data_IF_729650556288
#
_entry.id   IF_729650556288
#
_cell.length_a   1.000
_cell.length_b   1.000
_cell.length_c   1.000
_cell.angle_alpha   90.00
_cell.angle_beta   90.00
_cell.angle_gamma   90.00
#
_symmetry.space_group_name_H-M   'P 1'
#
loop_
_entity.id
_entity.type
_entity.pdbx_description
1 polymer ?
#
# COMPACT_ATOMS: atom_id res chain seq x y z
N UNK A 1 18.27 -2.24 -20.21
CA UNK A 1 19.96 -1.53 -20.52
C UNK A 1 20.24 -0.42 -20.38
N UNK A 2 20.76 0.36 -19.72
CA UNK A 2 20.99 1.73 -19.58
C UNK A 2 20.97 2.00 -21.17
N UNK A 3 21.04 3.68 -20.88
CA UNK A 3 20.86 4.96 -21.91
C UNK A 3 22.22 5.11 -22.30
N UNK A 4 22.54 5.86 -23.46
CA UNK A 4 24.07 5.96 -23.87
C UNK A 4 24.65 7.29 -22.86
N UNK A 5 26.03 7.10 -22.36
CA UNK A 5 26.42 7.58 -21.25
C UNK A 5 26.20 7.22 -19.93
N UNK A 6 25.75 5.78 -19.82
CA UNK A 6 24.99 5.60 -18.45
C UNK A 6 25.47 3.82 -18.38
N UNK A 7 26.35 3.74 -17.64
CA UNK A 7 26.86 2.33 -16.79
C UNK A 7 25.83 1.69 -15.91
N UNK A 8 26.55 0.63 -15.59
CA UNK A 8 26.01 0.01 -14.17
C UNK A 8 26.79 -0.06 -12.96
N UNK A 9 26.58 -0.08 -12.11
CA UNK A 9 27.39 -0.22 -11.10
C UNK A 9 27.38 -1.71 -10.57
N UNK A 10 28.91 -1.98 -10.45
CA UNK A 10 28.95 -3.39 -10.19
C UNK A 10 28.17 -3.91 -8.80
N UNK A 11 27.36 -4.84 -8.93
CA UNK A 11 26.14 -5.32 -7.69
C UNK A 11 24.95 -4.71 -7.74
N UNK A 12 24.78 -3.48 -8.53
CA UNK A 12 23.79 -3.00 -8.45
C UNK A 12 23.45 -2.91 -10.20
N UNK A 13 21.84 -4.12 -9.75
CA UNK A 13 21.47 -4.21 -11.45
C UNK A 13 19.80 -3.69 -11.29
N UNK A 14 19.78 -2.70 -10.73
CA UNK A 14 18.62 -1.46 -10.89
C UNK A 14 19.08 -0.18 -11.24
N UNK A 15 19.74 0.16 -10.87
CA UNK A 15 20.73 1.39 -11.32
C UNK A 15 21.68 1.42 -12.35
N UNK A 16 21.37 3.21 -13.01
CA UNK A 16 22.21 3.28 -13.82
C UNK A 16 22.61 4.51 -13.65
N UNK A 17 24.15 4.85 -13.43
CA UNK A 17 25.14 5.74 -13.36
C UNK A 17 25.80 6.55 -14.55
N UNK A 18 25.68 7.81 -14.57
CA UNK A 18 26.57 8.55 -15.07
C UNK A 18 28.19 7.39 -15.73
N UNK A 19 28.34 7.59 -17.44
CA UNK A 19 30.15 6.73 -17.52
C UNK A 19 30.83 8.01 -16.39
N UNK A 20 32.51 7.25 -15.68
CA UNK A 20 32.63 8.20 -14.53
C UNK A 20 32.03 9.25 -14.09
N UNK A 21 31.36 8.92 -13.52
CA UNK A 21 31.37 9.54 -12.22
C UNK A 21 31.63 8.98 -11.04
N UNK A 22 33.00 8.91 -10.32
CA UNK A 22 33.08 8.50 -8.94
C UNK A 22 31.93 8.95 -8.23
N UNK A 23 31.16 8.43 -7.31
CA UNK A 23 30.17 8.06 -6.32
C UNK A 23 30.86 8.57 -5.15
N UNK A 24 31.33 9.77 -4.75
CA UNK A 24 31.24 10.37 -3.42
C UNK A 24 29.95 10.42 -3.18
N UNK A 25 29.37 9.12 -2.77
CA UNK A 25 28.28 9.33 -1.29
C UNK A 25 28.11 10.49 -0.87
N UNK A 26 27.54 11.29 -1.33
CA UNK A 26 27.24 12.79 -1.01
C UNK A 26 25.88 13.41 -1.51
N UNK A 27 25.07 12.91 -2.38
CA UNK A 27 23.74 12.77 -2.86
C UNK A 27 22.72 12.39 -1.54
N UNK A 28 22.64 13.41 -0.73
CA UNK A 28 21.08 13.33 -0.04
C UNK A 28 20.04 12.71 -0.65
N UNK A 29 19.39 11.46 -1.09
CA UNK A 29 18.11 11.31 -1.82
C UNK A 29 17.30 12.19 -1.21
N UNK A 30 16.80 12.95 -2.25
CA UNK A 30 15.94 13.70 -2.15
C UNK A 30 14.19 12.99 -2.30
N UNK A 31 14.03 11.81 -2.24
CA UNK A 31 13.45 11.07 -2.30
C UNK A 31 12.95 10.83 -1.06
N UNK A 32 14.18 10.53 -0.24
CA UNK A 32 13.89 10.06 1.29
C UNK A 32 13.57 10.47 2.34
N UNK A 33 13.47 12.21 1.80
CA UNK A 33 12.43 13.09 2.89
C UNK A 33 10.93 12.89 2.93
N UNK A 34 10.58 12.71 1.56
CA UNK A 34 9.22 13.22 0.98
C UNK A 34 8.35 11.21 0.91
N UNK A 35 9.46 10.04 1.42
CA UNK A 35 8.79 8.63 1.75
C UNK A 35 7.71 9.50 3.18
N UNK A 36 8.65 9.73 4.23
CA UNK A 36 7.81 9.81 5.51
C UNK A 36 6.13 10.88 5.60
N UNK A 37 6.14 11.19 4.42
CA UNK A 37 5.05 12.29 4.37
C UNK A 37 3.72 11.23 3.65
N UNK A 38 3.69 10.50 2.73
CA UNK A 38 3.38 10.08 2.72
C UNK A 38 2.43 8.48 3.26
N UNK A 39 1.91 7.90 4.27
CA UNK A 39 1.14 7.28 5.19
C UNK A 39 0.16 6.70 4.35
N UNK A 40 0.35 5.77 3.43
CA UNK A 40 -0.73 5.09 2.54
C UNK A 40 -1.50 4.53 3.42
N UNK A 41 -2.44 5.02 4.17
CA UNK A 41 -3.46 4.76 4.76
C UNK A 41 -4.33 2.94 4.87
N UNK A 42 -3.70 1.97 5.31
CA UNK A 42 -4.01 0.89 5.08
C UNK A 42 -5.56 0.63 5.68
N UNK A 43 -7.17 1.23 5.05
CA UNK A 43 -7.91 1.26 5.57
C UNK A 43 -8.55 -0.39 5.65
N UNK A 44 -9.21 -1.17 5.80
CA UNK A 44 -10.36 -2.40 5.90
C UNK A 44 -11.20 -2.11 6.34
N UNK A 45 -11.76 -2.81 4.87
CA UNK A 45 -13.68 -2.21 5.33
C UNK A 45 -13.84 -3.78 4.99
N UNK A 46 -14.95 -3.94 6.09
CA UNK A 46 -16.25 -5.34 5.63
C UNK A 46 -17.51 -4.80 5.90
N UNK A 47 -17.98 -5.49 4.58
CA UNK A 47 -19.57 -4.95 4.37
C UNK A 47 -19.97 -6.42 4.52
N UNK A 48 -21.49 -6.54 4.80
CA UNK A 48 -22.72 -7.67 4.34
C UNK A 48 -23.35 -7.19 3.88
N UNK A 49 -23.66 -8.55 3.14
CA UNK A 49 -24.66 -8.01 1.61
C UNK A 49 -25.73 -8.76 2.11
N UNK A 50 -27.50 -8.30 1.43
CA UNK A 50 -28.46 -8.82 1.69
C UNK A 50 -28.31 -9.51 0.46
N UNK A 51 -29.31 -10.91 0.47
CA UNK A 51 -29.82 -11.69 -0.57
C UNK A 51 -29.91 -11.40 -2.09
N UNK A 52 -29.90 -9.52 -2.39
CA UNK A 52 -30.29 -9.63 -3.41
C UNK A 52 -28.54 -8.67 -3.89
N UNK A 53 -27.84 -9.15 -3.02
CA UNK A 53 -26.16 -8.36 -3.29
C UNK A 53 -26.10 -6.60 -2.79
N UNK A 54 -27.14 -6.30 -2.08
CA UNK A 54 -27.05 -5.10 -1.60
C UNK A 54 -26.03 -4.72 -0.62
N UNK A 55 -25.25 -4.12 -0.72
CA UNK A 55 -24.62 -3.82 0.69
C UNK A 55 -25.63 -2.87 1.77
N UNK A 56 -25.69 -3.91 2.85
CA UNK A 56 -25.99 -3.23 3.86
C UNK A 56 -25.54 -3.08 5.11
N UNK A 57 -24.39 -3.00 6.16
CA UNK A 57 -23.62 -2.79 6.67
C UNK A 57 -22.14 -2.69 6.25
N UNK A 58 -21.57 -1.76 6.66
CA UNK A 58 -19.98 -1.35 6.39
C UNK A 58 -19.10 -1.54 7.94
N UNK A 59 -18.16 -2.23 8.55
CA UNK A 59 -17.46 -2.38 9.30
C UNK A 59 -15.83 -1.63 8.64
N UNK A 60 -15.29 -0.57 9.36
CA UNK A 60 -14.26 -0.09 9.64
C UNK A 60 -12.99 -0.34 10.19
N UNK A 61 -12.20 -0.49 9.53
CA UNK A 61 -10.83 -1.06 10.17
C UNK A 61 -10.47 -2.55 10.76
N UNK A 62 -10.59 -2.95 11.89
CA UNK A 62 -9.98 -3.99 11.91
C UNK A 62 -10.19 -4.73 13.60
N UNK A 63 -11.07 -3.25 14.37
CA UNK A 63 -11.83 -3.51 15.95
C UNK A 63 -13.35 -3.61 15.70
N UNK A 64 -13.80 -4.56 14.94
CA UNK A 64 -14.95 -4.98 14.77
C UNK A 64 -15.22 -6.17 16.25
N UNK A 65 -16.60 -6.09 16.93
CA UNK A 65 -16.99 -7.03 17.50
C UNK A 65 -17.64 -8.26 17.18
N UNK A 66 -17.03 -9.47 17.29
CA UNK A 66 -17.46 -10.50 17.40
C UNK A 66 -18.79 -10.47 17.66
N UNK A 67 -19.23 -10.33 18.58
CA UNK A 67 -21.10 -10.41 18.95
C UNK A 67 -21.81 -9.51 18.14
N UNK A 68 -21.20 -8.50 18.07
CA UNK A 68 -22.12 -7.59 17.16
C UNK A 68 -22.52 -7.94 15.45
N UNK A 69 -21.19 -8.45 15.06
CA UNK A 69 -20.85 -8.75 13.46
C UNK A 69 -22.22 -9.92 13.49
N UNK A 70 -21.93 -10.99 14.17
CA UNK A 70 -23.24 -12.07 14.30
C UNK A 70 -24.63 -11.65 14.66
N UNK A 71 -25.14 -10.93 15.12
CA UNK A 71 -26.29 -10.65 15.66
C UNK A 71 -26.41 -9.78 14.34
N UNK A 72 -26.11 -8.85 13.17
CA UNK A 72 -26.22 -7.79 12.40
C UNK A 72 -26.72 -9.26 11.13
N UNK A 73 -25.41 -10.69 10.90
CA UNK A 73 -25.60 -11.52 10.15
C UNK A 73 -27.35 -12.31 10.55
N UNK A 74 -27.74 -12.79 11.79
CA UNK A 74 -28.78 -12.98 11.93
C UNK A 74 -30.04 -12.09 11.80
N UNK A 75 -30.05 -10.93 12.02
CA UNK A 75 -31.24 -10.08 11.21
C UNK A 75 -31.24 -9.87 10.38
N UNK A 76 -29.80 -9.82 9.54
CA UNK A 76 -30.17 -10.08 8.31
C UNK A 76 -30.94 -11.44 7.70
N UNK A 77 -30.20 -12.24 8.13
CA UNK A 77 -30.80 -13.63 7.31
C UNK A 77 -32.15 -13.47 7.79
N UNK A 78 -33.15 -13.17 8.25
CA UNK A 78 -34.33 -13.22 8.86
C UNK A 78 -34.88 -12.32 8.29
N UNK A 79 -34.64 -11.47 7.66
CA UNK A 79 -35.25 -10.54 6.38
C UNK A 79 -35.66 -11.10 5.29
#
# INVERSE_FOLDING_TARGET
MCDDGYERPEGDWLSCVLEGSTEEENGTDPHSESLGEYEVGHSTVTFILDKQMRKRIAYTGTSWDLEGFVEDLQTLADE
#
